data_IF_754772133761
#
_entry.id   IF_754772133761
#
_cell.length_a   1.000
_cell.length_b   1.000
_cell.length_c   1.000
_cell.angle_alpha   90.00
_cell.angle_beta   90.00
_cell.angle_gamma   90.00
#
_symmetry.space_group_name_H-M   'P 1'
#
loop_
_entity.id
_entity.type
_entity.pdbx_description
1 polymer ?
#
# COMPACT_ATOMS: atom_id res chain seq x y z
N UNK A 1 -5.83 0.80 0.76
CA UNK A 1 -6.78 1.77 -0.25
C UNK A 1 -8.36 1.73 -0.22
N UNK A 2 -8.69 2.49 0.02
CA UNK A 2 -10.08 2.42 0.50
C UNK A 2 -10.68 2.07 -1.02
N UNK A 3 -12.18 1.85 -1.10
CA UNK A 3 -13.11 0.99 -2.38
C UNK A 3 -13.36 2.55 -2.74
N UNK A 4 -13.47 3.42 -2.56
CA UNK A 4 -13.80 4.95 -3.12
C UNK A 4 -12.89 5.36 -3.68
N UNK A 5 -11.52 4.82 -3.84
CA UNK A 5 -9.97 5.22 -3.90
C UNK A 5 -10.06 4.59 -5.28
N UNK A 6 -10.42 3.32 -5.05
CA UNK A 6 -9.95 2.47 -6.25
C UNK A 6 -10.76 2.33 -7.15
N UNK A 7 -12.41 2.92 -7.50
CA UNK A 7 -13.04 3.21 -8.47
C UNK A 7 -12.93 4.26 -8.88
N UNK A 8 -12.05 5.72 -8.05
CA UNK A 8 -11.23 6.51 -9.00
C UNK A 8 -10.72 6.21 -10.12
N UNK A 9 -9.91 5.48 -9.06
CA UNK A 9 -8.51 4.98 -9.94
C UNK A 9 -8.40 4.19 -11.37
N UNK A 10 -9.63 3.24 -10.67
CA UNK A 10 -9.99 2.84 -12.03
C UNK A 10 -11.31 3.48 -13.44
N UNK A 11 -11.48 4.41 -12.97
CA UNK A 11 -12.62 5.47 -13.58
C UNK A 11 -11.10 6.30 -14.65
N UNK A 12 -10.03 6.51 -14.14
CA UNK A 12 -9.15 7.14 -14.51
C UNK A 12 -8.09 6.09 -15.47
N UNK A 13 -7.94 5.47 -14.76
CA UNK A 13 -7.22 4.40 -15.78
C UNK A 13 -8.16 3.82 -17.08
N UNK A 14 -9.70 3.74 -17.16
CA UNK A 14 -10.51 3.54 -18.66
C UNK A 14 -9.97 4.68 -19.18
N UNK A 15 -10.06 6.23 -18.73
CA UNK A 15 -10.09 7.37 -19.56
C UNK A 15 -9.39 6.81 -20.76
N UNK A 16 -8.22 6.62 -19.85
CA UNK A 16 -6.41 6.22 -20.47
C UNK A 16 -6.21 4.95 -21.52
N UNK A 17 -7.26 4.16 -21.82
CA UNK A 17 -7.35 2.99 -22.17
C UNK A 17 -6.44 2.20 -21.65
N UNK A 18 -5.97 2.32 -20.19
CA UNK A 18 -4.77 1.32 -19.22
C UNK A 18 -6.14 0.24 -18.86
N UNK A 19 -5.70 -0.82 -18.35
CA UNK A 19 -5.83 -1.49 -17.44
C UNK A 19 -5.51 -1.53 -16.48
N UNK A 20 -6.48 -1.54 -15.42
CA UNK A 20 -5.96 -1.89 -13.82
C UNK A 20 -6.52 -3.30 -13.36
N UNK A 21 -5.19 -4.11 -13.42
CA UNK A 21 -5.27 -5.18 -12.80
C UNK A 21 -5.70 -5.44 -11.18
N UNK A 22 -6.84 -5.95 -10.74
CA UNK A 22 -7.18 -6.89 -9.19
C UNK A 22 -7.15 -7.64 -9.00
N UNK A 23 -6.23 -8.33 -8.09
CA UNK A 23 -5.93 -9.87 -7.60
C UNK A 23 -6.66 -10.19 -6.50
N UNK A 24 -7.31 -11.26 -6.83
CA UNK A 24 -7.78 -11.54 -5.33
C UNK A 24 -6.81 -12.55 -4.23
N UNK A 25 -7.02 -11.91 -2.89
CA UNK A 25 -6.31 -12.45 -1.57
C UNK A 25 -7.32 -12.84 -0.48
N UNK A 26 -7.18 -13.29 0.62
CA UNK A 26 -7.66 -13.72 1.83
C UNK A 26 -7.03 -13.01 2.45
N UNK A 27 -6.61 -12.19 3.66
CA UNK A 27 -6.10 -11.76 4.67
C UNK A 27 -7.08 -11.28 5.56
N UNK A 28 -7.26 -12.01 6.64
CA UNK A 28 -7.98 -11.89 7.40
C UNK A 28 -7.10 -10.93 8.53
N UNK A 29 -8.21 -9.68 9.34
CA UNK A 29 -7.07 -9.09 10.14
C UNK A 29 -7.74 -8.89 11.47
N UNK A 30 -6.87 -9.03 12.23
CA UNK A 30 -7.64 -8.87 13.27
C UNK A 30 -7.07 -7.36 14.42
N UNK A 31 -8.07 -6.77 13.89
CA UNK A 31 -8.06 -5.70 14.57
C UNK A 31 -8.10 -5.47 15.91
N UNK A 32 -7.94 -4.50 17.24
CA UNK A 32 -8.38 -4.56 18.91
C UNK A 32 -9.54 -3.89 18.52
N UNK A 33 -10.53 -3.48 17.79
CA UNK A 33 -11.64 -2.81 17.91
C UNK A 33 -12.52 -3.67 17.41
N UNK A 34 -12.56 -4.35 16.20
CA UNK A 34 -13.61 -5.42 15.29
C UNK A 34 -12.72 -6.36 15.15
N UNK A 35 -13.90 -7.32 15.24
CA UNK A 35 -13.37 -9.26 14.93
C UNK A 35 -14.18 -9.12 13.52
N UNK A 36 -13.34 -9.98 12.69
CA UNK A 36 -13.76 -10.39 11.30
C UNK A 36 -13.45 -9.44 10.03
N UNK A 37 -12.68 -8.25 9.91
CA UNK A 37 -12.28 -7.78 9.00
C UNK A 37 -11.40 -8.51 7.68
N UNK A 38 -11.90 -8.42 6.35
CA UNK A 38 -11.09 -9.41 5.62
C UNK A 38 -11.19 -8.46 4.44
N UNK A 39 -9.80 -8.67 4.45
CA UNK A 39 -9.77 -7.91 2.56
C UNK A 39 -9.47 -8.84 1.81
N UNK A 40 -10.30 -8.63 0.72
CA UNK A 40 -9.95 -9.38 -0.58
C UNK A 40 -9.61 -9.48 -1.64
N UNK A 41 -8.93 -8.29 -1.63
CA UNK A 41 -8.31 -8.35 -2.85
C UNK A 41 -6.76 -7.02 -2.74
N UNK A 42 -6.12 -7.17 -3.73
CA UNK A 42 -5.04 -6.49 -3.87
C UNK A 42 -4.80 -6.01 -4.66
N UNK A 43 -4.41 -4.60 -5.28
CA UNK A 43 -3.44 -4.53 -6.53
C UNK A 43 -2.43 -3.80 -6.36
N UNK A 44 -1.56 -4.29 -7.66
CA UNK A 44 -0.23 -3.54 -7.97
C UNK A 44 -0.77 -1.87 -8.48
N UNK A 45 -0.06 -0.75 -7.41
CA UNK A 45 -0.22 0.58 -7.96
C UNK A 45 0.71 1.18 -8.42
N UNK A 46 1.24 1.80 -9.31
CA UNK A 46 2.38 2.64 -9.64
C UNK A 46 1.72 3.96 -8.50
N UNK A 47 3.38 4.12 -7.54
CA UNK A 47 3.52 5.04 -6.90
C UNK A 47 4.63 6.37 -7.17
N UNK A 48 4.22 7.63 -6.92
CA UNK A 48 5.66 8.47 -7.25
C UNK A 48 5.07 9.28 -5.65
N UNK A 49 6.83 9.34 -4.88
CA UNK A 49 6.70 9.16 -3.80
C UNK A 49 8.14 10.42 -3.93
N UNK A 50 8.61 11.84 -4.12
CA UNK A 50 9.06 12.93 -4.19
C UNK A 50 9.46 12.44 -5.64
N UNK A 51 11.13 12.16 -5.75
CA UNK A 51 11.13 11.83 -7.30
C UNK A 51 11.34 10.74 -7.42
N UNK A 52 11.02 9.84 -6.54
CA UNK A 52 10.69 8.19 -6.62
C UNK A 52 9.88 7.81 -7.37
N UNK A 53 9.46 6.79 -8.38
CA UNK A 53 8.55 6.12 -9.15
C UNK A 53 8.86 4.25 -8.75
N UNK A 54 7.85 3.62 -7.74
CA UNK A 54 7.39 2.53 -7.71
C UNK A 54 6.41 1.71 -8.44
N UNK A 55 6.41 0.27 -7.98
CA UNK A 55 4.78 -0.02 -8.49
C UNK A 55 5.47 -1.32 -6.88
N UNK A 56 3.75 -0.86 -6.10
CA UNK A 56 3.62 -2.13 -4.81
C UNK A 56 2.26 -2.34 -4.88
N UNK A 57 2.16 -3.57 -4.25
CA UNK A 57 1.27 -3.79 -3.68
C UNK A 57 0.44 -3.41 -2.95
N UNK A 58 -0.91 -3.02 -2.76
CA UNK A 58 -1.63 -2.53 -2.13
C UNK A 58 -3.14 -3.16 -1.87
N UNK A 59 -3.51 -3.62 -0.56
CA UNK A 59 -4.68 -4.06 -0.30
C UNK A 59 -6.22 -3.14 -0.43
N UNK A 60 -7.20 -3.43 -0.81
CA UNK A 60 -8.26 -3.19 -0.69
C UNK A 60 -8.90 -2.85 0.38
N UNK A 61 -9.55 -2.24 0.88
CA UNK A 61 -9.83 -2.12 2.22
C UNK A 61 -11.77 -1.89 2.25
N UNK A 62 -12.58 -2.42 2.65
CA UNK A 62 -13.89 -1.83 2.51
C UNK A 62 -14.18 -0.66 3.49
N UNK A 63 -13.27 -0.56 4.61
CA UNK A 63 -13.23 1.13 4.88
C UNK A 63 -12.69 2.17 4.51
N UNK A 64 -14.03 3.01 4.31
CA UNK A 64 -13.27 4.64 3.52
C UNK A 64 -12.62 5.74 4.63
N UNK A 65 -12.55 4.84 5.60
CA UNK A 65 -12.03 6.53 6.63
C UNK A 65 -10.72 7.08 6.21
N UNK A 66 -9.61 6.06 5.64
CA UNK A 66 -8.62 6.77 4.90
C UNK A 66 -8.19 6.43 3.74
N UNK A 67 -7.99 7.46 2.68
CA UNK A 67 -7.99 6.76 1.06
C UNK A 67 -7.05 6.20 1.00
N UNK A 68 -5.50 5.87 1.53
CA UNK A 68 -4.79 5.50 1.46
C UNK A 68 -4.05 5.01 2.80
N UNK A 69 -3.86 4.20 3.32
CA UNK A 69 -2.86 3.64 4.59
C UNK A 69 -1.56 3.20 3.74
N UNK A 70 -0.32 3.64 4.70
CA UNK A 70 0.98 3.69 4.16
C UNK A 70 1.72 2.24 5.32
N UNK A 71 1.77 1.23 5.14
CA UNK A 71 2.25 0.13 5.71
C UNK A 71 4.03 0.11 6.08
N UNK A 72 4.48 -0.41 6.98
CA UNK A 72 5.64 -0.63 7.08
C UNK A 72 6.20 -1.51 6.15
N UNK A 73 5.76 -2.37 5.19
CA UNK A 73 6.06 -2.76 4.19
C UNK A 73 6.76 -1.82 2.72
N UNK A 74 5.74 -0.91 2.71
CA UNK A 74 6.04 0.32 1.41
C UNK A 74 7.24 1.17 1.88
N UNK A 75 7.02 1.36 4.08
CA UNK A 75 8.25 2.38 4.05
C UNK A 75 9.55 1.70 4.28
N UNK A 76 9.98 0.80 4.20
CA UNK A 76 11.13 -0.01 4.22
C UNK A 76 11.48 -0.11 3.07
N UNK A 77 10.77 0.04 1.90
CA UNK A 77 11.21 0.22 0.67
C UNK A 77 12.23 1.71 0.77
N UNK A 78 12.27 2.76 1.62
CA UNK A 78 12.66 3.90 1.43
C UNK A 78 13.71 4.04 2.37
N UNK A 79 13.96 2.98 3.80
CA UNK A 79 14.72 2.91 4.41
C UNK A 79 14.28 4.53 5.33
N UNK A 80 13.55 4.43 6.11
CA UNK A 80 12.86 5.41 6.58
C UNK A 80 13.12 6.26 7.43
N UNK A 81 13.90 7.58 7.96
CA UNK A 81 14.06 8.11 8.95
C UNK A 81 12.36 8.86 9.21
N UNK A 82 12.12 8.66 10.87
CA UNK A 82 10.63 9.61 10.56
C UNK A 82 10.99 10.39 11.83
N UNK A 83 11.04 11.52 11.19
CA UNK A 83 11.10 12.79 12.28
C UNK A 83 10.18 13.70 12.46
N UNK A 84 10.03 13.86 13.64
CA UNK A 84 8.50 13.89 14.28
C UNK A 84 8.58 15.80 14.53
N UNK A 85 10.06 16.29 14.49
CA UNK A 85 9.86 17.67 15.12
C UNK A 85 9.44 18.84 13.95
N UNK A 86 9.99 17.69 12.43
CA UNK A 86 9.37 18.21 11.72
C UNK A 86 8.27 17.80 10.74
N UNK A 87 7.65 16.89 11.17
CA UNK A 87 6.62 16.15 10.53
C UNK A 87 6.79 15.53 9.38
N UNK A 88 8.04 14.76 8.83
CA UNK A 88 8.69 14.53 7.47
C UNK A 88 8.75 13.08 7.56
N UNK A 89 8.93 12.60 7.06
CA UNK A 89 9.60 11.35 6.43
C UNK A 89 10.67 11.59 5.71
N UNK A 90 11.87 10.87 5.86
CA UNK A 90 12.98 10.92 4.74
C UNK A 90 13.19 9.63 4.23
N UNK A 91 13.74 9.89 2.97
CA UNK A 91 14.60 8.06 2.79
C UNK A 91 16.18 8.71 3.00
N UNK A 92 16.50 7.47 3.27
CA UNK A 92 17.78 7.06 3.20
C UNK A 92 18.41 6.77 1.59
N UNK A 93 17.79 6.31 0.77
CA UNK A 93 18.16 5.80 -0.04
C UNK A 93 18.49 6.49 -1.37
N UNK A 94 18.33 6.11 -2.67
CA UNK A 94 18.45 7.10 -4.16
C UNK A 94 17.88 6.38 -4.94
N UNK A 95 16.77 4.90 -4.67
CA UNK A 95 16.04 4.80 -5.34
C UNK A 95 15.21 3.61 -4.43
N UNK A 96 13.74 3.35 -4.70
CA UNK A 96 13.11 2.23 -3.81
C UNK A 96 13.74 1.12 -4.00
N UNK A 97 13.74 0.09 -2.20
CA UNK A 97 14.38 -0.96 -2.39
C UNK A 97 13.51 -2.38 -2.85
N UNK A 98 14.22 -2.81 -3.58
CA UNK A 98 12.82 -4.35 -3.98
C UNK A 98 11.72 -4.70 -2.72
N UNK A 99 10.89 -4.94 -3.09
CA UNK A 99 9.39 -5.55 -2.19
C UNK A 99 10.27 -6.78 -1.13
N UNK A 100 10.92 -6.72 -0.04
CA UNK A 100 11.19 -8.03 0.82
C UNK A 100 10.11 -8.92 0.39
N UNK A 101 10.55 -10.23 0.23
CA UNK A 101 9.10 -11.56 0.73
C UNK A 101 9.11 -11.45 2.08
N UNK A 102 7.93 -11.59 2.52
CA UNK A 102 7.75 -12.19 4.11
C UNK A 102 8.06 -13.64 3.29
N UNK A 103 9.65 -13.96 4.09
CA UNK A 103 9.58 -15.27 4.90
C UNK A 103 9.27 -15.52 6.03
N UNK A 104 8.37 -16.74 5.60
CA UNK A 104 7.48 -17.17 6.77
C UNK A 104 8.21 -17.79 7.93
N UNK A 105 9.83 -16.81 8.29
CA UNK A 105 10.54 -17.67 9.32
C UNK A 105 10.94 -16.57 10.26
N UNK A 106 10.30 -15.17 10.12
CA UNK A 106 10.05 -14.92 11.88
C UNK A 106 9.26 -15.18 12.69
N UNK A 107 8.71 -16.71 13.21
CA UNK A 107 7.80 -17.19 14.32
C UNK A 107 9.18 -17.92 15.13
N UNK A 108 10.05 -18.06 15.67
CA UNK A 108 10.65 -19.05 16.55
C UNK A 108 10.62 -17.53 17.75
#
# INVERSE_FOLDING_TARGET
MSTELLEEVQSRTKRSNGTFKLQRCELNLQAYSHTGLQLKHVAPIRLTVGPMNLVHPVYVSPLNTYPLLIGKDLLNRFEPLIDFKHLKIWTQVREPLPLQSVNSNESQ
#
